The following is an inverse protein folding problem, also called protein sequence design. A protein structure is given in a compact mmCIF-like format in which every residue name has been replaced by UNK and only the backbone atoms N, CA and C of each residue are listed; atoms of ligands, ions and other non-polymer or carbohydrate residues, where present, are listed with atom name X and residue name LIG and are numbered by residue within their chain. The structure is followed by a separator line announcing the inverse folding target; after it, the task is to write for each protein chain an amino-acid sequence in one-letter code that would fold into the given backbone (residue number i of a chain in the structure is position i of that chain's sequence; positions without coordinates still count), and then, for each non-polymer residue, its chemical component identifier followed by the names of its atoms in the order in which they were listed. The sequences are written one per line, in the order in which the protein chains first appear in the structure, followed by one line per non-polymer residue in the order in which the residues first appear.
data_IF_407930195194
#
_entry.id   IF_407930195194
#
_cell.length_a   1.000
_cell.length_b   1.000
_cell.length_c   1.000
_cell.angle_alpha   90.00
_cell.angle_beta   90.00
_cell.angle_gamma   90.00
#
_symmetry.space_group_name_H-M   'P 1'
#
loop_
_entity.id
_entity.type
_entity.pdbx_description
1 polymer ?
#
# COMPACT_ATOMS: atom_id res chain seq x y z
N UNK A 1 -2.82 -4.00 12.18
CA UNK A 1 -3.91 -3.83 11.38
C UNK A 1 -3.68 -2.84 10.15
N UNK A 2 -3.14 -1.16 10.39
CA UNK A 2 -2.59 -0.69 9.60
C UNK A 2 -1.46 -0.80 8.84
N UNK A 3 -0.56 -2.05 9.16
CA UNK A 3 0.85 -2.32 8.30
C UNK A 3 0.26 -3.02 7.12
N UNK A 4 -0.71 -3.81 7.37
CA UNK A 4 -1.35 -4.86 6.02
C UNK A 4 -2.27 -3.84 5.47
N UNK A 5 -2.94 -2.94 5.62
CA UNK A 5 -3.55 -2.12 4.60
C UNK A 5 -2.32 -0.84 3.76
N UNK A 6 -1.39 -0.34 4.78
CA UNK A 6 -0.03 0.13 3.91
C UNK A 6 0.59 -0.63 3.40
N UNK A 7 0.39 -1.64 3.23
CA UNK A 7 0.93 -3.31 2.26
C UNK A 7 0.04 -3.43 1.39
N UNK A 8 -0.69 -3.63 1.33
CA UNK A 8 -1.74 -3.86 0.13
C UNK A 8 -2.01 -2.53 -0.38
N UNK A 9 -2.16 -1.74 -0.26
CA UNK A 9 -1.91 -0.60 -0.97
C UNK A 9 -0.80 -0.24 -1.73
N UNK A 10 0.60 -0.53 -1.08
CA UNK A 10 2.02 -0.35 -1.50
C UNK A 10 2.20 -1.05 -3.03
N UNK A 11 1.40 -2.08 -2.71
CA UNK A 11 1.65 -3.36 -3.48
C UNK A 11 1.14 -3.31 -4.83
N UNK A 12 -0.71 -2.70 -4.46
CA UNK A 12 -1.08 -2.33 -5.86
C UNK A 12 -0.79 -1.37 -6.52
N UNK A 13 -0.19 -0.41 -5.71
CA UNK A 13 0.41 1.05 -6.18
C UNK A 13 1.75 0.52 -7.37
N UNK A 14 2.73 -0.64 -7.02
CA UNK A 14 3.59 -1.06 -7.53
C UNK A 14 3.36 -1.83 -8.64
N UNK A 15 2.29 -2.54 -8.47
CA UNK A 15 2.01 -4.11 -9.91
C UNK A 15 0.49 -3.11 -10.44
N UNK A 16 0.75 -3.21 -11.27
CA UNK A 16 -0.54 -2.75 -11.96
C UNK A 16 -1.13 -3.69 -12.34
N UNK A 17 -0.76 -4.65 -12.29
CA UNK A 17 -2.01 -5.92 -12.03
C UNK A 17 -2.73 -6.38 -11.23
N UNK A 18 -4.10 -5.39 -10.74
CA UNK A 18 -4.92 -5.97 -9.81
C UNK A 18 -4.99 -7.16 -9.08
N UNK A 19 -4.48 -7.80 -8.14
CA UNK A 19 -4.66 -9.00 -7.58
C UNK A 19 -5.49 -8.51 -6.88
N UNK A 20 -7.47 -9.10 -6.85
CA UNK A 20 -8.24 -8.93 -6.25
C UNK A 20 -8.34 -8.77 -4.47
N UNK A 21 -8.62 -8.00 -4.22
CA UNK A 21 -9.11 -8.11 -2.41
C UNK A 21 -9.28 -9.18 -1.49
N UNK A 22 -9.73 -10.33 -2.59
CA UNK A 22 -9.55 -11.63 -2.10
C UNK A 22 -8.52 -12.32 -1.83
N UNK A 23 -7.79 -12.41 -2.64
CA UNK A 23 -6.26 -12.83 -2.89
C UNK A 23 -5.30 -12.26 -1.51
N UNK A 24 -5.64 -10.99 -1.12
CA UNK A 24 -4.85 -10.51 0.13
C UNK A 24 -5.99 -10.58 1.41
N UNK A 25 -7.34 -10.96 1.48
CA UNK A 25 -7.61 -11.67 2.56
C UNK A 25 -7.31 -12.92 2.77
N UNK A 26 -7.20 -14.01 1.81
CA UNK A 26 -6.56 -14.80 1.98
C UNK A 26 -5.45 -15.37 2.35
N UNK A 27 -4.42 -14.07 2.27
CA UNK A 27 -2.98 -14.52 2.69
C UNK A 27 -2.85 -13.77 3.99
N UNK A 28 -3.90 -12.55 4.29
CA UNK A 28 -3.47 -12.11 5.56
C UNK A 28 -4.50 -13.03 6.60
N UNK A 29 -5.32 -13.73 6.21
CA UNK A 29 -6.38 -15.16 6.92
C UNK A 29 -7.62 -14.16 7.69
N UNK A 30 -8.11 -13.17 6.93
CA UNK A 30 -9.03 -11.73 7.44
C UNK A 30 -10.04 -11.85 6.33
N UNK A 31 -11.46 -11.19 6.93
CA UNK A 31 -12.69 -11.27 5.80
C UNK A 31 -11.99 -10.16 5.44
N UNK A 32 -12.71 -10.50 4.01
CA UNK A 32 -12.32 -9.55 2.61
C UNK A 32 -12.92 -7.94 2.68
N UNK A 33 -14.16 -7.78 3.93
CA UNK A 33 -14.68 -6.59 4.45
C UNK A 33 -13.47 -5.70 5.31
N UNK A 34 -12.63 -6.35 5.87
CA UNK A 34 -12.11 -5.67 7.09
C UNK A 34 -10.74 -4.91 6.43
N UNK A 35 -10.43 -5.78 5.01
CA UNK A 35 -9.24 -5.69 4.39
C UNK A 35 -9.85 -4.19 3.38
N UNK A 36 -10.72 -3.95 3.02
CA UNK A 36 -11.22 -3.46 2.32
C UNK A 36 -11.76 -1.88 3.30
N UNK A 37 -12.24 -1.83 4.41
CA UNK A 37 -12.36 -1.14 5.33
C UNK A 37 -10.72 -0.44 5.66
N UNK A 38 -9.57 -1.53 5.76
CA UNK A 38 -8.03 -0.89 6.42
C UNK A 38 -7.70 -0.04 4.97
N UNK A 39 -8.04 -0.50 4.43
CA UNK A 39 -7.36 -0.01 2.61
C UNK A 39 -8.31 1.51 2.37
N UNK A 40 -9.49 1.45 2.81
CA UNK A 40 -9.85 3.17 2.66
C UNK A 40 -9.60 3.55 3.80
N UNK A 41 -9.51 3.35 4.78
CA UNK A 41 -9.42 3.90 5.98
C UNK A 41 -7.59 4.45 5.56
N UNK A 42 -6.73 3.84 5.20
CA UNK A 42 -5.17 4.08 4.82
C UNK A 42 -5.36 5.04 3.83
N UNK A 43 -6.22 4.72 2.33
CA UNK A 43 -6.16 6.08 1.59
C UNK A 43 -6.95 7.16 1.80
N UNK A 44 -7.70 7.21 2.86
CA UNK A 44 -8.31 8.61 3.49
C UNK A 44 -7.20 9.20 4.31
N UNK A 45 -6.16 9.05 5.14
CA UNK A 45 -5.42 9.39 5.58
C UNK A 45 -4.26 9.43 5.14
N UNK A 46 -3.84 8.72 4.33
CA UNK A 46 -2.81 9.53 2.85
C UNK A 46 -3.63 10.52 1.77
N UNK A 47 -4.47 10.48 1.82
CA UNK A 47 -5.70 11.65 1.02
C UNK A 47 -5.15 11.31 -0.98
N UNK A 48 -5.52 10.11 -0.63
CA UNK A 48 -5.28 9.24 -1.99
C UNK A 48 -3.78 9.87 -2.86
N UNK A 49 -3.22 10.72 -2.08
CA UNK A 49 -1.55 10.73 -2.27
C UNK A 49 -0.67 9.79 -2.63
N UNK A 50 -0.74 8.64 -3.22
CA UNK A 50 0.10 7.61 -3.43
C UNK A 50 0.94 8.32 -4.26
N UNK A 51 0.92 9.11 -5.44
CA UNK A 51 1.78 9.82 -6.19
C UNK A 51 2.89 10.36 -5.40
N UNK A 52 4.54 9.35 -5.44
CA UNK A 52 5.25 9.93 -4.89
C UNK A 52 6.22 10.53 -6.87
N UNK A 53 6.94 11.91 -7.07
CA UNK A 53 7.39 12.06 -7.85
C UNK A 53 8.86 11.23 -8.02
N UNK A 54 9.19 10.79 -9.22
CA UNK A 54 10.21 10.06 -9.64
C UNK A 54 11.65 10.97 -8.98
N UNK A 55 11.93 11.88 -8.69
CA UNK A 55 13.17 12.72 -8.11
C UNK A 55 13.22 12.79 -6.63
N UNK A 56 11.64 12.95 -5.92
CA UNK A 56 11.48 12.12 -4.59
C UNK A 56 12.07 11.07 -4.52
N UNK A 57 11.67 9.57 -5.17
CA UNK A 57 12.08 8.44 -4.93
C UNK A 57 13.18 8.09 -5.03
N UNK A 58 14.19 8.72 -5.84
CA UNK A 58 15.77 8.62 -6.32
C UNK A 58 16.41 9.61 -4.89
N UNK A 59 15.60 10.36 -4.06
CA UNK A 59 16.19 11.24 -3.29
C UNK A 59 16.01 10.15 -1.68
N UNK A 60 14.68 9.87 -1.29
CA UNK A 60 14.54 8.62 -0.84
C UNK A 60 15.59 7.62 -0.67
N UNK A 61 15.49 6.85 -1.97
CA UNK A 61 16.47 5.84 -2.18
C UNK A 61 18.28 5.64 -1.83
N UNK A 62 18.26 7.38 -2.29
CA UNK A 62 19.86 7.51 -1.67
C UNK A 62 20.22 7.62 -0.50
N UNK A 63 19.11 8.97 0.40
CA UNK A 63 19.50 8.48 2.02
C UNK A 63 19.02 7.59 2.66
N UNK A 64 18.84 6.61 2.25
CA UNK A 64 18.66 5.30 2.57
C UNK A 64 19.76 4.08 2.46
N UNK A 65 20.13 4.09 0.63
CA UNK A 65 21.62 3.77 0.28
C UNK A 65 23.30 4.24 0.72
N UNK A 66 22.52 5.52 1.95
CA UNK A 66 23.78 6.23 2.21
C UNK A 66 24.15 5.83 3.43
N UNK A 67 23.31 5.06 4.71
CA UNK A 67 23.43 4.95 5.81
C UNK A 67 24.06 2.55 6.03
#
# INVERSE_FOLDING_TARGET
RMFLASLVVASKFVQDKTYRNSAWAKIAGLPVSEVNAAERIFLNMIDYRLYISQPKFEQWHHLLHMY
#
